data_IF_696006752039
#
_entry.id   IF_696006752039
#
_cell.length_a   1.000
_cell.length_b   1.000
_cell.length_c   1.000
_cell.angle_alpha   90.00
_cell.angle_beta   90.00
_cell.angle_gamma   90.00
#
_symmetry.space_group_name_H-M   'P 1'
#
loop_
_entity.id
_entity.type
_entity.pdbx_description
1 polymer ?
#
# COMPACT_ATOMS: atom_id res chain seq x y z
N UNK A 1 29.82 -15.23 33.24
CA UNK A 1 28.73 -15.21 32.95
C UNK A 1 28.93 -14.27 31.91
N UNK A 2 29.68 -13.05 32.23
CA UNK A 2 29.15 -11.79 31.41
C UNK A 2 29.87 -12.14 29.96
N UNK A 3 30.38 -13.36 29.33
CA UNK A 3 30.31 -13.62 28.13
C UNK A 3 29.23 -13.93 27.43
N UNK A 4 28.79 -14.90 28.40
CA UNK A 4 27.74 -15.89 27.92
C UNK A 4 26.73 -14.72 27.52
N UNK A 5 26.21 -13.72 28.63
CA UNK A 5 25.15 -12.59 28.32
C UNK A 5 25.73 -11.77 26.85
N UNK A 6 26.57 -11.53 26.46
CA UNK A 6 27.25 -10.75 25.27
C UNK A 6 26.59 -11.55 24.35
N UNK A 7 27.21 -13.25 24.16
CA UNK A 7 26.84 -13.64 23.59
C UNK A 7 25.62 -13.77 22.58
N UNK A 8 24.32 -13.90 23.92
CA UNK A 8 23.15 -14.07 23.69
C UNK A 8 22.85 -12.87 22.92
N UNK A 9 23.27 -11.21 23.38
CA UNK A 9 23.03 -10.42 22.63
C UNK A 9 23.42 -10.19 21.40
N UNK A 10 24.33 -11.04 21.01
CA UNK A 10 24.91 -10.84 19.45
C UNK A 10 23.84 -11.39 18.78
N UNK A 11 22.99 -13.36 19.54
CA UNK A 11 22.27 -13.55 18.62
C UNK A 11 20.91 -12.86 18.46
N UNK A 12 20.69 -12.31 19.21
CA UNK A 12 19.30 -11.29 19.62
C UNK A 12 19.26 -10.45 18.57
N UNK A 13 20.80 -9.66 18.34
CA UNK A 13 20.79 -8.54 17.22
C UNK A 13 20.74 -8.98 16.15
N UNK A 14 21.35 -10.25 15.48
CA UNK A 14 21.96 -10.82 14.48
C UNK A 14 20.17 -11.12 14.06
N UNK A 15 19.26 -11.81 14.85
CA UNK A 15 17.74 -12.14 14.74
C UNK A 15 17.02 -11.17 14.45
N UNK A 16 17.20 -10.03 15.23
CA UNK A 16 16.27 -9.14 14.48
C UNK A 16 16.72 -7.75 13.23
N UNK A 17 18.27 -7.95 13.20
CA UNK A 17 18.72 -7.84 11.79
C UNK A 17 18.31 -8.20 10.73
N UNK A 18 17.94 -9.57 10.80
CA UNK A 18 17.66 -10.39 10.10
C UNK A 18 16.33 -10.36 9.89
N UNK A 19 15.42 -9.99 10.70
CA UNK A 19 13.83 -9.97 10.40
C UNK A 19 13.69 -8.56 9.91
N UNK A 20 14.55 -7.25 10.22
CA UNK A 20 14.31 -5.97 9.51
C UNK A 20 14.70 -6.15 8.36
N UNK A 21 15.90 -6.99 7.90
CA UNK A 21 16.03 -7.07 6.55
C UNK A 21 14.57 -7.56 5.59
N UNK A 22 14.08 -8.80 6.60
CA UNK A 22 13.02 -9.12 6.01
C UNK A 22 11.66 -8.18 6.08
N UNK A 23 11.48 -7.62 6.57
CA UNK A 23 10.54 -6.20 6.56
C UNK A 23 10.89 -5.22 5.64
N UNK A 24 12.18 -4.76 5.67
CA UNK A 24 12.10 -4.07 4.76
C UNK A 24 12.17 -4.47 3.41
N UNK A 25 12.24 -6.00 2.50
CA UNK A 25 12.13 -6.84 1.81
C UNK A 25 10.58 -6.66 1.14
N UNK A 26 10.00 -6.92 2.20
CA UNK A 26 8.78 -6.78 1.90
C UNK A 26 7.82 -5.56 1.69
N UNK A 27 8.27 -4.73 2.15
CA UNK A 27 8.25 -2.94 2.37
C UNK A 27 8.83 -2.37 0.58
N UNK A 28 9.70 -3.47 0.26
CA UNK A 28 10.03 -2.70 -1.28
C UNK A 28 8.52 -3.58 -2.60
N UNK A 29 8.77 -4.75 -1.88
CA UNK A 29 7.73 -5.73 -2.57
C UNK A 29 6.28 -4.63 -2.46
N UNK A 30 5.87 -4.28 -1.46
CA UNK A 30 4.97 -3.78 -1.10
C UNK A 30 4.91 -2.29 -2.03
N UNK A 31 5.75 -1.53 -1.76
CA UNK A 31 5.83 -0.36 -2.65
C UNK A 31 6.14 -0.54 -4.14
N UNK A 32 6.22 -1.53 -4.81
CA UNK A 32 6.75 -2.11 -6.05
C UNK A 32 5.34 -2.51 -6.81
N UNK A 33 4.18 -2.54 -5.63
CA UNK A 33 2.77 -3.05 -5.80
C UNK A 33 2.83 -4.66 -6.32
N UNK A 34 3.58 -5.10 -4.96
CA UNK A 34 3.27 -6.53 -4.78
C UNK A 34 2.60 -7.03 -3.75
N UNK A 35 2.33 -7.95 -3.37
CA UNK A 35 1.79 -8.49 -1.97
C UNK A 35 2.92 -8.65 -1.01
N UNK A 36 2.48 -8.98 0.30
CA UNK A 36 3.27 -9.32 1.53
C UNK A 36 3.09 -10.51 1.98
N UNK A 37 3.88 -11.39 2.35
CA UNK A 37 3.80 -12.09 3.25
C UNK A 37 3.00 -12.18 4.63
N UNK A 38 3.17 -10.71 5.52
CA UNK A 38 2.52 -10.57 6.66
C UNK A 38 1.23 -9.59 6.36
N UNK A 39 0.91 -9.58 5.10
CA UNK A 39 -0.93 -9.00 5.07
C UNK A 39 -1.71 -9.68 5.34
N UNK A 40 -2.15 -10.79 5.93
CA UNK A 40 -2.95 -11.61 6.33
C UNK A 40 -4.44 -11.30 6.14
N UNK A 41 -4.88 -10.01 7.03
CA UNK A 41 -6.50 -9.42 6.60
C UNK A 41 -6.15 -8.55 7.14
N UNK A 42 -7.42 -7.82 7.46
CA UNK A 42 -7.48 -6.54 7.75
C UNK A 42 -6.81 -5.61 9.76
N UNK A 43 -7.36 -6.88 10.64
CA UNK A 43 -6.65 -6.89 11.75
C UNK A 43 -4.81 -7.41 11.89
N UNK A 44 -4.57 -8.28 11.21
CA UNK A 44 -3.49 -8.66 10.99
C UNK A 44 -2.64 -8.21 9.91
N UNK A 45 -2.07 -6.99 9.57
CA UNK A 45 -1.30 -6.53 8.43
C UNK A 45 -0.46 -5.21 9.10
N UNK A 46 0.52 -5.69 7.89
CA UNK A 46 1.69 -4.93 8.54
C UNK A 46 2.02 -4.02 7.28
N UNK A 47 1.09 -4.14 6.17
CA UNK A 47 1.02 -2.91 5.34
C UNK A 47 0.54 -1.56 5.44
N UNK A 48 -0.53 -1.71 6.74
CA UNK A 48 -0.70 -0.64 6.81
C UNK A 48 -0.37 -0.23 8.26
N UNK A 49 0.55 -0.36 8.85
CA UNK A 49 1.33 0.24 9.53
C UNK A 49 2.51 0.42 9.13
N UNK A 50 3.11 0.27 8.17
CA UNK A 50 4.65 0.73 6.99
C UNK A 50 4.06 1.56 6.29
N UNK A 51 3.16 1.76 5.74
CA UNK A 51 2.28 3.01 4.98
C UNK A 51 1.53 4.15 5.74
N UNK A 52 1.26 4.16 7.12
CA UNK A 52 0.56 4.85 8.03
C UNK A 52 1.37 6.16 7.80
N UNK A 53 0.76 7.13 7.91
CA UNK A 53 1.12 8.81 8.07
C UNK A 53 2.81 8.52 9.22
N UNK A 54 2.26 8.30 10.21
CA UNK A 54 3.10 8.03 11.25
C UNK A 54 4.92 7.63 10.21
N UNK A 55 4.87 6.70 9.64
CA UNK A 55 5.80 5.75 9.20
C UNK A 55 6.55 6.50 7.63
N UNK A 56 5.54 7.18 7.39
CA UNK A 56 5.63 8.17 5.93
C UNK A 56 6.92 9.74 6.99
N UNK A 57 5.97 9.92 8.03
CA UNK A 57 6.76 11.15 8.21
C UNK A 57 8.29 10.69 8.71
N UNK A 58 8.42 9.61 9.66
CA UNK A 58 9.24 9.27 9.96
C UNK A 58 10.38 8.95 8.68
N UNK A 59 10.11 8.32 7.72
CA UNK A 59 10.75 8.02 6.26
C UNK A 59 10.90 9.89 5.43
N UNK A 60 10.57 10.75 5.68
CA UNK A 60 10.61 11.70 5.51
C UNK A 60 11.78 12.70 6.17
N UNK A 61 11.51 12.43 7.28
CA UNK A 61 12.84 13.40 8.54
C UNK A 61 13.75 13.06 8.39
N UNK A 62 13.98 11.18 8.63
CA UNK A 62 15.07 10.42 8.74
C UNK A 62 16.02 9.80 7.30
N UNK A 63 14.85 10.10 6.45
CA UNK A 63 15.55 9.50 5.23
C UNK A 63 15.86 8.24 5.17
N UNK A 64 15.37 6.88 6.36
CA UNK A 64 14.68 5.87 6.71
C UNK A 64 13.59 5.01 6.63
N UNK A 65 13.21 4.55 5.85
CA UNK A 65 11.73 3.89 6.55
C UNK A 65 11.93 2.92 7.60
N UNK A 66 10.75 2.96 8.39
CA UNK A 66 10.94 2.04 9.59
C UNK A 66 11.22 1.08 9.55
N UNK A 67 11.22 0.02 9.02
CA UNK A 67 12.02 -0.90 8.48
C UNK A 67 13.52 -1.02 8.38
N UNK A 68 13.70 0.27 8.15
CA UNK A 68 15.35 0.06 8.24
C UNK A 68 16.07 0.67 9.70
N UNK A 69 15.30 1.30 10.15
CA UNK A 69 15.24 1.90 11.46
C UNK A 69 15.99 0.36 12.07
N UNK A 70 14.46 -0.22 12.45
CA UNK A 70 14.73 -1.77 13.13
C UNK A 70 16.32 -2.36 12.43
N UNK A 71 17.14 -2.64 11.35
CA UNK A 71 17.69 -2.81 10.42
C UNK A 71 19.22 -2.14 11.52
N UNK A 72 19.00 -0.75 11.41
CA UNK A 72 19.89 -0.04 12.32
C UNK A 72 20.01 0.07 13.84
N UNK A 73 18.93 -0.32 14.48
CA UNK A 73 19.35 -0.70 15.99
C UNK A 73 20.04 -1.97 15.94
N UNK A 74 19.48 -3.05 14.90
CA UNK A 74 19.90 -4.55 15.06
C UNK A 74 21.90 -4.23 14.83
N UNK A 75 21.80 -3.95 13.38
CA UNK A 75 22.97 -3.76 13.31
C UNK A 75 24.64 -3.21 14.57
N UNK A 76 23.71 -2.03 15.09
CA UNK A 76 24.51 -1.52 16.00
C UNK A 76 24.86 -2.29 17.66
N UNK A 77 23.27 -2.96 17.62
CA UNK A 77 23.56 -4.25 18.99
C UNK A 77 24.31 -5.02 19.19
N UNK A 78 24.50 -5.76 17.32
CA UNK A 78 25.30 -6.52 16.74
C UNK A 78 27.40 -5.80 16.81
N UNK A 79 27.42 -5.02 16.12
CA UNK A 79 28.18 -3.96 16.43
C UNK A 79 28.99 -3.92 17.95
N UNK A 80 27.98 -3.84 18.83
CA UNK A 80 28.44 -3.10 20.46
C UNK A 80 28.70 -4.56 21.20
N UNK A 81 27.63 -5.76 20.68
CA UNK A 81 28.00 -7.01 21.43
C UNK A 81 29.35 -7.76 20.98
N UNK A 82 29.61 -7.61 19.54
CA UNK A 82 30.96 -7.70 18.74
C UNK A 82 32.35 -7.52 19.69
N UNK A 83 32.10 -6.00 19.99
CA UNK A 83 33.04 -4.57 20.54
C UNK A 83 33.35 -5.80 21.48
N UNK A 84 32.49 -6.11 22.73
CA UNK A 84 32.13 -6.43 23.23
C UNK A 84 32.98 -7.67 23.69
N UNK A 85 32.66 -8.77 23.02
CA UNK A 85 33.29 -10.03 23.13
C UNK A 85 34.78 -9.46 22.62
N UNK A 86 35.22 -8.92 21.72
CA UNK A 86 36.53 -9.43 21.36
C UNK A 86 37.53 -8.26 22.53
N UNK A 87 36.72 -7.39 23.31
CA UNK A 87 37.46 -6.73 24.05
C UNK A 87 37.38 -7.49 25.31
N UNK A 88 36.44 -8.69 25.55
CA UNK A 88 36.37 -9.89 26.61
C UNK A 88 37.68 -10.45 26.54
N UNK A 89 37.75 -11.00 25.15
CA UNK A 89 39.07 -11.74 24.99
C UNK A 89 40.44 -11.35 24.91
N UNK A 90 40.87 -10.36 24.53
CA UNK A 90 41.44 -9.43 24.84
C UNK A 90 42.39 -8.83 26.53
N UNK A 91 41.20 -9.18 26.69
CA UNK A 91 41.77 -8.25 28.41
C UNK A 91 41.52 -7.01 28.13
N UNK A 92 40.61 -6.03 27.62
CA UNK A 92 40.54 -4.37 27.71
C UNK A 92 39.39 -4.51 28.82
N UNK A 93 39.01 -3.40 28.82
CA UNK A 93 37.80 -3.10 29.52
C UNK A 93 36.91 -3.19 29.07
N UNK A 94 35.90 -4.38 29.11
CA UNK A 94 34.93 -3.82 28.49
C UNK A 94 33.40 -3.04 28.53
N UNK A 95 33.41 -2.04 29.90
CA UNK A 95 32.67 -1.44 30.61
C UNK A 95 32.31 -0.19 29.38
N UNK A 96 32.75 0.18 28.37
CA UNK A 96 32.07 0.85 27.37
C UNK A 96 31.00 0.33 26.38
N UNK A 97 31.55 -0.39 26.00
CA UNK A 97 30.47 -1.45 25.24
C UNK A 97 29.89 -1.97 25.80
N UNK A 98 29.59 -2.44 27.56
CA UNK A 98 28.47 -2.71 28.27
C UNK A 98 27.48 -1.65 28.22
N UNK A 99 27.50 -0.43 28.90
CA UNK A 99 27.05 0.58 28.91
C UNK A 99 26.38 1.00 27.82
N UNK A 100 27.38 0.90 26.71
CA UNK A 100 26.22 0.98 25.27
C UNK A 100 25.42 -0.08 24.91
N UNK A 101 25.72 -1.21 25.42
CA UNK A 101 24.79 -2.24 24.94
C UNK A 101 23.35 -1.74 25.86
N UNK A 102 23.51 -1.32 26.90
CA UNK A 102 22.26 -0.85 28.08
C UNK A 102 21.73 0.61 27.75
N UNK A 103 22.24 1.33 26.80
CA UNK A 103 21.63 2.67 26.19
C UNK A 103 21.28 2.26 24.84
N UNK A 104 21.48 1.30 24.09
CA UNK A 104 20.90 1.09 22.97
C UNK A 104 19.42 -0.57 23.46
N UNK A 105 19.58 -1.12 24.32
CA UNK A 105 18.24 -1.60 24.76
C UNK A 105 17.68 -0.35 25.36
N UNK A 106 18.09 0.13 26.21
CA UNK A 106 16.80 1.85 26.67
C UNK A 106 16.11 2.40 25.63
N UNK A 107 16.94 2.92 24.38
CA UNK A 107 16.36 3.20 23.21
C UNK A 107 15.48 2.65 22.21
N UNK A 108 16.07 1.29 22.24
CA UNK A 108 14.74 0.28 21.98
C UNK A 108 13.90 0.14 22.47
N UNK A 109 13.29 -0.45 23.82
CA UNK A 109 12.46 -0.07 24.55
C UNK A 109 11.40 1.40 24.13
N UNK A 110 11.97 2.28 24.34
CA UNK A 110 11.50 3.41 23.80
C UNK A 110 11.12 3.83 22.40
N UNK A 111 11.22 2.95 21.51
CA UNK A 111 11.09 2.92 20.12
C UNK A 111 9.98 1.84 20.06
N UNK A 112 10.20 0.59 20.88
CA UNK A 112 8.56 -0.12 21.20
C UNK A 112 7.69 0.23 21.73
N UNK A 113 7.59 1.25 22.35
CA UNK A 113 6.73 2.00 23.13
C UNK A 113 6.05 2.78 22.17
N UNK A 114 6.97 3.44 21.53
CA UNK A 114 6.58 4.71 20.58
C UNK A 114 5.95 3.54 19.33
N UNK A 115 6.42 2.68 18.49
CA UNK A 115 5.62 1.93 17.59
C UNK A 115 4.46 1.30 17.91
N UNK A 116 4.58 0.85 18.86
CA UNK A 116 3.09 -0.04 19.42
C UNK A 116 2.05 1.16 19.57
N UNK A 117 2.16 2.09 20.01
CA UNK A 117 2.02 3.43 19.81
C UNK A 117 1.01 3.79 18.78
N UNK A 118 2.01 3.76 17.64
CA UNK A 118 1.51 4.44 16.17
C UNK A 118 0.59 3.13 15.35
N UNK A 119 1.62 1.90 15.97
CA UNK A 119 0.32 0.34 15.34
C UNK A 119 -0.79 0.48 16.05
N UNK A 120 -1.23 0.83 16.98
CA UNK A 120 -2.17 0.52 17.68
C UNK A 120 -3.68 1.85 17.10
N UNK A 121 -2.97 2.88 17.01
CA UNK A 121 -3.82 4.54 16.12
C UNK A 121 -3.99 3.84 14.80
N UNK A 122 -3.45 2.72 13.86
CA UNK A 122 -3.49 2.48 12.71
C UNK A 122 -4.75 1.32 12.57
N UNK A 123 -5.56 0.88 13.81
CA UNK A 123 -6.11 -0.17 14.02
C UNK A 123 -5.52 -1.36 13.06
N UNK A 124 -4.53 -1.61 13.38
CA UNK A 124 -3.68 -2.70 12.65
C UNK A 124 -2.65 -3.87 13.59
N UNK A 125 -2.61 -4.74 13.81
CA UNK A 125 -1.74 -5.88 14.16
C UNK A 125 -0.61 -5.65 12.97
N UNK A 126 0.35 -5.84 13.56
CA UNK A 126 1.52 -5.81 12.49
C UNK A 126 2.40 -7.63 13.01
N UNK A 127 2.43 -8.57 12.80
CA UNK A 127 2.75 -9.56 13.33
C UNK A 127 4.29 -9.58 13.73
N UNK A 128 5.38 -8.88 12.34
CA UNK A 128 6.38 -8.86 12.23
C UNK A 128 6.86 -8.00 12.94
N UNK A 129 6.14 -6.47 13.15
CA UNK A 129 6.93 -5.81 14.02
C UNK A 129 6.90 -6.17 15.63
N UNK A 130 5.31 -7.27 15.92
CA UNK A 130 5.31 -7.81 17.59
C UNK A 130 6.25 -8.56 17.64
N UNK A 131 7.27 -9.25 16.75
CA UNK A 131 8.04 -10.23 16.98
C UNK A 131 9.38 -9.51 17.10
N UNK A 132 9.43 -7.83 16.45
CA UNK A 132 10.68 -7.20 16.94
C UNK A 132 10.60 -6.70 18.21
N UNK A 133 9.09 -6.37 18.84
CA UNK A 133 9.13 -5.80 19.99
C UNK A 133 9.07 -6.82 21.17
N UNK A 134 9.30 -8.60 20.78
CA UNK A 134 9.44 -9.09 21.33
C UNK A 134 11.52 -9.77 21.43
N UNK A 135 12.16 -9.30 20.41
CA UNK A 135 13.40 -9.26 20.61
C UNK A 135 13.91 -8.21 21.04
N UNK A 136 13.26 -6.63 20.98
CA UNK A 136 13.86 -5.74 21.78
C UNK A 136 14.33 -6.04 23.20
N UNK A 137 12.60 -6.45 23.26
CA UNK A 137 12.31 -6.43 25.26
C UNK A 137 13.52 -7.56 25.69
N UNK A 138 13.34 -8.68 24.71
CA UNK A 138 14.43 -9.87 25.49
C UNK A 138 15.84 -9.28 24.94
N UNK A 139 16.25 -8.40 24.34
CA UNK A 139 17.77 -7.84 24.38
C UNK A 139 18.15 -6.89 25.77
N UNK A 140 16.62 -6.48 25.77
CA UNK A 140 17.12 -5.38 27.20
C UNK A 140 17.19 -6.11 28.23
N UNK A 141 16.42 -7.19 28.48
CA UNK A 141 16.63 -8.14 29.64
C UNK A 141 17.85 -8.73 29.53
N UNK A 142 18.09 -9.03 28.84
CA UNK A 142 19.77 -9.65 28.67
C UNK A 142 21.07 -8.27 29.15
N UNK A 143 21.10 -7.38 28.53
CA UNK A 143 21.82 -6.44 28.79
C UNK A 143 21.70 -5.79 30.31
N UNK A 144 20.58 -5.51 31.16
CA UNK A 144 20.79 -5.58 32.08
C UNK A 144 21.05 -6.21 33.32
N UNK A 145 20.11 -7.79 32.84
CA UNK A 145 20.77 -8.58 33.53
C UNK A 145 22.27 -9.12 33.63
N UNK A 146 22.21 -9.78 32.76
CA UNK A 146 23.51 -10.39 32.07
C UNK A 146 24.89 -9.65 31.80
N UNK A 147 25.02 -8.66 31.48
CA UNK A 147 26.37 -7.72 31.89
C UNK A 147 27.04 -7.15 33.00
N UNK A 148 28.17 -7.33 33.46
CA UNK A 148 28.88 -7.07 34.33
C UNK A 148 28.93 -5.81 34.39
N UNK A 149 29.09 -5.51 35.85
CA UNK A 149 28.35 -3.51 36.55
C UNK A 149 27.60 -3.19 36.73
N UNK A 150 27.47 -1.99 37.31
CA UNK A 150 25.96 -1.36 37.81
C UNK A 150 25.56 -0.79 35.93
N UNK A 151 24.10 -0.78 36.19
CA UNK A 151 23.28 -0.13 34.99
C UNK A 151 23.45 0.68 34.95
N UNK A 152 24.13 2.02 35.53
CA UNK A 152 24.66 2.85 34.78
C UNK A 152 25.70 3.56 34.98
N UNK A 153 26.39 4.06 33.80
CA UNK A 153 27.49 4.99 34.02
C UNK A 153 27.94 5.69 34.98
N UNK A 154 29.55 5.53 35.29
CA UNK A 154 29.92 6.10 36.55
C UNK A 154 30.05 7.53 35.46
N UNK A 155 30.69 8.55 36.67
CA UNK A 155 30.88 10.15 36.18
C UNK A 155 32.23 10.22 35.05
N UNK A 156 32.79 9.21 35.54
CA UNK A 156 34.41 9.10 34.17
C UNK A 156 33.82 8.17 32.70
N UNK A 157 32.91 7.57 33.08
CA UNK A 157 32.70 6.33 31.98
C UNK A 157 32.01 7.01 31.12
N UNK A 158 31.45 7.92 30.76
CA UNK A 158 30.45 8.06 29.64
C UNK A 158 31.09 8.74 28.08
N UNK A 159 32.24 9.28 28.35
CA UNK A 159 33.08 9.94 27.18
C UNK A 159 33.32 8.64 26.48
N UNK A 160 33.83 7.57 26.65
CA UNK A 160 34.26 6.27 26.06
C UNK A 160 33.33 5.64 25.72
N UNK A 161 31.88 5.34 26.60
CA UNK A 161 30.36 5.01 26.40
C UNK A 161 30.07 5.76 25.11
N UNK A 162 30.06 7.12 25.11
CA UNK A 162 29.24 8.04 24.05
C UNK A 162 29.77 7.43 22.28
N UNK A 163 31.53 7.91 22.57
CA UNK A 163 32.37 7.15 22.02
C UNK A 163 31.89 6.24 20.66
N UNK A 164 31.96 5.26 21.60
CA UNK A 164 32.07 4.02 20.73
C UNK A 164 30.31 3.76 20.65
N UNK A 165 29.52 4.06 20.95
CA UNK A 165 28.07 4.26 21.34
C UNK A 165 27.18 4.70 20.00
N UNK A 166 27.91 5.99 20.25
CA UNK A 166 27.53 7.20 19.10
C UNK A 166 28.57 6.92 17.32
N UNK A 167 30.15 6.15 18.04
CA UNK A 167 31.02 6.38 16.31
C UNK A 167 29.91 4.86 16.13
N UNK A 168 29.77 3.58 16.79
CA UNK A 168 28.59 2.44 15.97
C UNK A 168 27.79 2.93 15.15
N UNK A 169 26.84 3.65 16.09
CA UNK A 169 25.63 4.11 15.94
C UNK A 169 25.91 4.79 14.39
N UNK A 170 26.49 5.85 14.03
CA UNK A 170 26.56 6.87 13.04
C UNK A 170 27.54 5.84 11.85
N UNK A 171 28.34 4.99 12.10
CA UNK A 171 28.53 4.13 10.82
C UNK A 171 27.47 3.42 10.33
N UNK A 172 26.99 3.10 11.54
CA UNK A 172 25.88 1.74 10.42
C UNK A 172 24.51 2.85 10.02
N UNK A 173 24.38 3.98 10.68
CA UNK A 173 22.88 4.60 9.86
C UNK A 173 23.85 5.38 8.73
N UNK A 174 25.09 5.61 8.63
CA UNK A 174 25.31 6.31 7.45
C UNK A 174 25.20 5.04 6.15
N UNK A 175 25.75 3.74 6.26
CA UNK A 175 25.90 2.98 5.49
C UNK A 175 24.88 2.33 5.01
N UNK A 176 23.36 2.57 5.86
CA UNK A 176 22.17 2.46 5.50
C UNK A 176 21.20 3.26 4.93
N UNK A 177 21.95 4.56 4.65
CA UNK A 177 21.12 5.73 4.78
C UNK A 177 21.01 5.69 2.89
N UNK A 178 22.04 5.92 2.61
CA UNK A 178 22.07 5.83 0.99
C UNK A 178 21.13 4.55 0.31
N UNK A 179 20.85 3.21 0.68
CA UNK A 179 19.58 2.30 0.73
C UNK A 179 18.64 2.75 1.03
N UNK A 180 18.05 3.34 1.92
CA UNK A 180 16.75 3.76 3.07
C UNK A 180 16.55 5.11 1.85
N UNK A 181 17.29 6.06 1.73
CA UNK A 181 17.05 6.93 0.84
C UNK A 181 16.29 6.28 -0.37
N UNK A 182 16.90 5.46 -1.31
CA UNK A 182 15.94 4.78 -2.41
C UNK A 182 15.28 3.56 -2.59
N UNK A 183 14.41 3.56 -1.26
CA UNK A 183 13.36 3.32 -0.96
C UNK A 183 12.06 4.10 -1.02
N UNK A 184 11.45 3.89 -2.21
CA UNK A 184 10.43 4.91 -2.63
C UNK A 184 9.45 4.99 -1.11
N UNK A 185 8.70 6.29 -1.67
CA UNK A 185 7.70 6.61 -0.38
C UNK A 185 6.37 5.72 -0.69
N UNK A 186 5.70 5.76 0.37
CA UNK A 186 4.40 5.49 0.44
C UNK A 186 3.62 6.48 -0.76
N UNK A 187 3.39 6.29 -1.41
CA UNK A 187 2.28 6.96 -2.62
C UNK A 187 0.95 8.17 -1.26
N UNK A 188 1.36 9.48 -1.36
CA UNK A 188 0.36 10.28 -0.55
C UNK A 188 -0.89 9.39 -0.78
N UNK A 189 -1.76 9.54 0.01
CA UNK A 189 -3.10 8.68 0.14
C UNK A 189 -3.53 8.95 -0.77
N UNK A 190 -4.92 8.39 -1.47
CA UNK A 190 -5.75 8.69 -2.44
C UNK A 190 -5.54 9.44 -3.43
N UNK A 191 -5.21 9.10 -4.82
CA UNK A 191 -5.28 10.33 -5.74
C UNK A 191 -6.30 11.16 -6.51
N UNK A 192 -7.08 10.74 -5.10
CA UNK A 192 -8.61 11.81 -4.91
C UNK A 192 -7.82 13.00 -4.83
N UNK A 193 -6.73 13.44 -3.83
CA UNK A 193 -6.40 14.53 -3.43
C UNK A 193 -5.88 15.09 -3.88
N UNK A 194 -5.14 14.76 -5.36
CA UNK A 194 -4.42 15.13 -6.42
C UNK A 194 -5.34 15.49 -7.67
N UNK A 195 -6.76 15.27 -7.64
CA UNK A 195 -7.52 15.72 -8.68
C UNK A 195 -8.45 17.03 -8.21
N UNK A 196 -8.79 18.03 -8.77
CA UNK A 196 -9.08 19.61 -8.68
C UNK A 196 -10.79 19.65 -7.45
N UNK A 197 -10.70 20.36 -6.85
CA UNK A 197 -12.03 20.90 -5.95
C UNK A 197 -12.82 20.37 -6.90
N UNK A 198 -13.96 20.01 -6.36
CA UNK A 198 -15.36 20.06 -6.91
C UNK A 198 -15.67 21.26 -6.44
N UNK A 199 -16.48 22.23 -7.70
CA UNK A 199 -17.14 23.68 -6.97
C UNK A 199 -18.42 23.10 -6.22
N UNK A 200 -17.89 23.61 -4.89
CA UNK A 200 -18.62 23.63 -3.78
C UNK A 200 -19.73 24.38 -4.41
N UNK A 201 -21.53 24.07 -3.90
CA UNK A 201 -22.35 24.84 -3.82
C UNK A 201 -22.40 25.63 -2.45
N UNK A 202 -22.53 26.48 -2.47
CA UNK A 202 -21.76 27.15 -0.89
C UNK A 202 -22.60 27.02 0.21
N UNK A 203 -21.83 25.94 1.05
CA UNK A 203 -22.76 25.85 2.41
C UNK A 203 -22.23 26.93 3.04
N UNK A 204 -23.36 27.46 3.96
CA UNK A 204 -23.87 28.16 5.19
C UNK A 204 -22.41 28.34 5.35
N UNK A 205 -21.36 29.59 6.10
CA UNK A 205 -20.88 30.18 6.46
C UNK A 205 -20.67 29.63 8.64
N UNK A 206 -19.41 28.94 8.75
CA UNK A 206 -19.05 28.86 10.22
C UNK A 206 -18.59 29.99 10.74
N UNK A 207 -19.12 30.73 11.75
CA UNK A 207 -18.33 32.07 12.08
C UNK A 207 -16.52 31.60 12.95
N UNK A 208 -15.92 32.88 12.13
CA UNK A 208 -14.64 32.82 12.55
C UNK A 208 -13.44 32.23 12.06
N UNK A 209 -13.82 31.71 10.59
CA UNK A 209 -13.29 30.88 9.44
C UNK A 209 -13.03 31.48 8.27
N UNK A 210 -12.21 32.67 7.85
CA UNK A 210 -11.98 33.29 6.39
C UNK A 210 -12.40 32.22 5.41
N UNK A 211 -13.29 32.14 4.63
CA UNK A 211 -13.19 30.99 3.84
C UNK A 211 -11.65 31.61 2.20
N UNK A 212 -10.93 30.74 2.46
CA UNK A 212 -10.39 30.33 1.47
C UNK A 212 -11.04 30.02 0.06
N UNK A 213 -11.46 30.34 -0.58
CA UNK A 213 -12.60 29.63 -1.58
C UNK A 213 -11.45 28.81 -2.48
N UNK A 214 -11.63 27.83 -2.75
CA UNK A 214 -10.71 26.61 -3.60
C UNK A 214 -10.49 28.01 -5.00
N UNK A 215 -9.52 27.70 -5.57
CA UNK A 215 -9.16 28.04 -6.80
C UNK A 215 -10.26 27.00 -7.34
N UNK A 216 -10.26 27.76 -8.48
CA UNK A 216 -11.72 27.10 -9.64
C UNK A 216 -10.73 25.59 -10.11
N UNK A 217 -11.51 24.72 -10.84
CA UNK A 217 -10.79 23.48 -11.39
C UNK A 217 -10.32 24.73 -12.65
N UNK A 218 -8.97 23.16 -13.22
CA UNK A 218 -8.21 23.74 -14.08
C UNK A 218 -8.83 23.48 -15.56
N UNK A 219 -8.76 24.99 -16.14
CA UNK A 219 -9.51 25.20 -17.31
C UNK A 219 -8.85 24.21 -18.64
N UNK A 220 -7.90 23.68 -18.29
CA UNK A 220 -7.40 23.20 -19.54
C UNK A 220 -6.66 21.66 -19.21
N UNK A 221 -6.14 20.91 -19.99
CA UNK A 221 -5.00 20.00 -19.57
C UNK A 221 -4.04 20.66 -19.02
N UNK A 222 -3.02 21.37 -19.79
CA UNK A 222 -2.30 22.20 -19.37
C UNK A 222 -1.89 22.49 -18.37
N UNK A 223 -2.97 23.61 -17.38
CA UNK A 223 -3.14 24.12 -16.25
C UNK A 223 -3.02 23.08 -15.14
N UNK A 224 -4.07 21.87 -15.69
CA UNK A 224 -3.72 20.66 -14.79
C UNK A 224 -2.47 20.32 -14.32
N UNK A 225 -1.75 19.79 -15.14
CA UNK A 225 -0.41 18.89 -15.32
C UNK A 225 0.41 19.99 -14.13
N UNK A 226 0.34 21.44 -14.82
CA UNK A 226 1.44 22.17 -14.18
C UNK A 226 1.13 22.25 -12.45
N UNK A 227 -0.35 22.61 -12.43
CA UNK A 227 -0.47 21.88 -10.63
C UNK A 227 -0.37 21.12 -10.13
N UNK A 228 0.53 20.30 -10.41
CA UNK A 228 0.85 18.89 -9.67
C UNK A 228 2.12 18.94 -9.59
N UNK A 229 2.49 18.52 -8.39
CA UNK A 229 3.75 18.25 -7.76
C UNK A 229 5.03 17.58 -9.00
N UNK A 230 6.09 17.76 -8.75
CA UNK A 230 7.14 17.48 -10.31
C UNK A 230 7.17 15.81 -10.18
N UNK A 231 6.93 15.31 -8.76
CA UNK A 231 6.97 13.83 -8.80
C UNK A 231 5.59 13.06 -9.83
N UNK A 232 4.37 13.93 -9.43
CA UNK A 232 3.46 13.39 -9.82
C UNK A 232 3.05 13.65 -11.52
N UNK A 233 3.98 15.00 -12.02
CA UNK A 233 4.19 15.33 -13.51
C UNK A 233 4.86 14.27 -13.80
N UNK A 234 6.36 13.69 -13.30
CA UNK A 234 6.85 12.66 -13.68
C UNK A 234 6.32 11.15 -13.92
N UNK A 235 4.93 10.82 -13.19
CA UNK A 235 4.23 9.80 -12.80
C UNK A 235 3.46 9.55 -14.05
N UNK A 236 2.82 10.81 -14.43
CA UNK A 236 1.84 10.93 -15.83
C UNK A 236 2.71 10.77 -17.01
N UNK A 237 3.86 11.43 -17.45
CA UNK A 237 4.72 11.54 -17.96
C UNK A 237 5.47 9.78 -18.59
N UNK A 238 5.64 9.41 -17.39
CA UNK A 238 5.74 7.53 -17.33
C UNK A 238 4.95 6.54 -18.05
N UNK A 239 3.48 7.06 -17.46
CA UNK A 239 1.98 6.11 -17.24
C UNK A 239 1.74 7.10 -18.51
N UNK A 240 1.95 7.86 -19.81
CA UNK A 240 1.34 8.21 -20.78
C UNK A 240 2.85 7.72 -21.77
N UNK A 241 3.72 7.51 -22.07
CA UNK A 241 5.05 6.97 -22.66
C UNK A 241 4.22 5.05 -22.31
N UNK A 242 3.92 4.27 -21.35
CA UNK A 242 3.38 3.37 -21.24
C UNK A 242 2.30 3.14 -22.18
N UNK A 243 1.29 3.85 -22.05
CA UNK A 243 -0.11 4.42 -22.61
C UNK A 243 0.04 4.17 -23.75
N UNK A 244 0.79 4.52 -24.65
CA UNK A 244 1.23 4.75 -25.88
C UNK A 244 2.16 3.49 -26.41
N UNK A 245 2.73 2.89 -25.94
CA UNK A 245 3.63 1.82 -25.66
C UNK A 245 2.54 0.23 -26.17
N UNK A 246 1.60 0.46 -25.47
CA UNK A 246 0.40 -0.56 -25.24
C UNK A 246 -0.24 -0.78 -26.76
N UNK A 247 -0.63 -1.58 -27.22
CA UNK A 247 -1.64 -1.69 -28.22
C UNK A 247 -2.77 -1.73 -27.61
N UNK A 248 -3.86 -1.26 -28.41
CA UNK A 248 -5.48 -1.39 -28.03
C UNK A 248 -6.18 -2.17 -28.27
N UNK A 249 -6.59 -3.50 -27.25
CA UNK A 249 -6.97 -4.13 -27.28
C UNK A 249 -8.73 -4.25 -27.49
N UNK A 250 -9.60 -5.00 -28.54
CA UNK A 250 -10.83 -4.44 -28.63
C UNK A 250 -11.90 -5.42 -27.44
N UNK A 251 -12.83 -4.68 -26.69
CA UNK A 251 -13.53 -5.58 -26.16
C UNK A 251 -13.84 -6.91 -26.46
N UNK A 252 -13.16 -8.28 -25.18
CA UNK A 252 -14.03 -9.27 -25.90
C UNK A 252 -14.57 -10.13 -25.17
N UNK A 253 -15.64 -9.38 -24.40
CA UNK A 253 -16.83 -9.91 -24.10
C UNK A 253 -17.75 -8.46 -23.59
N UNK A 254 -19.06 -8.93 -23.63
CA UNK A 254 -20.30 -8.06 -23.95
C UNK A 254 -20.32 -6.91 -22.46
N UNK A 255 -20.73 -6.09 -22.75
CA UNK A 255 -20.92 -4.92 -21.60
C UNK A 255 -21.24 -5.10 -20.59
N UNK A 256 -20.61 -4.69 -19.48
CA UNK A 256 -21.84 -4.96 -17.86
C UNK A 256 -22.31 -3.95 -18.32
N UNK A 257 -23.05 -2.79 -16.69
CA UNK A 257 -23.35 -1.81 -16.05
C UNK A 257 -22.64 -0.86 -16.56
N UNK A 258 -22.70 0.03 -16.95
CA UNK A 258 -21.59 0.84 -17.39
C UNK A 258 -22.43 2.68 -16.88
N UNK A 259 -21.61 3.47 -15.82
CA UNK A 259 -21.34 4.85 -16.02
C UNK A 259 -21.05 5.66 -17.28
N UNK A 260 -22.17 7.09 -17.58
CA UNK A 260 -21.27 7.40 -18.56
C UNK A 260 -21.84 6.79 -19.84
N UNK A 261 -21.93 7.27 -20.84
CA UNK A 261 -22.96 7.33 -22.56
C UNK A 261 -21.54 6.08 -23.10
N UNK A 262 -22.02 5.33 -23.73
CA UNK A 262 -21.25 4.56 -25.19
C UNK A 262 -20.44 5.13 -25.72
N UNK A 263 -20.55 6.47 -26.27
CA UNK A 263 -19.97 7.29 -26.97
C UNK A 263 -18.91 8.73 -26.49
N UNK A 264 -18.75 7.43 -25.09
CA UNK A 264 -17.91 8.58 -24.46
C UNK A 264 -16.24 8.85 -25.38
N UNK A 265 -15.67 9.73 -25.01
CA UNK A 265 -14.19 9.84 -25.41
C UNK A 265 -12.89 8.68 -24.80
N UNK A 266 -12.95 8.79 -23.36
CA UNK A 266 -12.41 7.72 -22.84
C UNK A 266 -13.73 6.80 -22.12
N UNK A 267 -13.29 5.75 -22.53
CA UNK A 267 -13.65 4.27 -22.33
C UNK A 267 -13.02 3.82 -20.58
N UNK A 268 -13.17 3.45 -19.96
CA UNK A 268 -12.80 2.72 -18.63
C UNK A 268 -13.28 1.66 -18.48
N UNK A 269 -12.64 0.31 -18.03
CA UNK A 269 -12.57 -0.71 -17.91
C UNK A 269 -12.54 -1.20 -16.95
N UNK A 270 -13.12 -1.43 -15.43
CA UNK A 270 -12.16 -2.10 -14.34
C UNK A 270 -12.57 -3.33 -13.78
N UNK A 271 -11.52 -4.21 -13.13
CA UNK A 271 -11.91 -5.41 -12.83
C UNK A 271 -11.89 -5.51 -11.09
N UNK A 272 -12.25 -5.52 -10.38
CA UNK A 272 -12.49 -4.98 -8.56
C UNK A 272 -12.51 -6.73 -7.79
N UNK A 273 -11.71 -6.67 -6.75
CA UNK A 273 -12.78 -7.41 -5.94
C UNK A 273 -12.91 -6.89 -4.52
N UNK A 274 -13.96 -7.07 -4.34
CA UNK A 274 -14.71 -6.36 -3.05
C UNK A 274 -13.93 -6.06 -1.30
N UNK A 275 -13.12 -7.22 -1.25
CA UNK A 275 -11.95 -7.26 0.09
C UNK A 275 -10.71 -7.17 -0.44
N UNK A 276 -10.70 -6.26 -1.91
CA UNK A 276 -9.05 -6.27 -2.44
C UNK A 276 -8.85 -4.31 -1.87
N UNK A 277 -7.59 -4.01 -0.77
CA UNK A 277 -7.55 -2.70 -0.50
C UNK A 277 -7.58 -2.13 -1.56
N UNK A 278 -6.74 -2.07 -2.62
CA UNK A 278 -6.41 -1.50 -4.04
C UNK A 278 -7.64 -1.31 -4.77
N UNK A 279 -8.19 -2.08 -4.57
CA UNK A 279 -9.50 -2.20 -5.17
C UNK A 279 -10.78 -0.93 -5.00
N UNK A 280 -10.56 -0.73 -3.12
CA UNK A 280 -11.36 0.29 -2.77
C UNK A 280 -10.60 1.27 -3.07
N UNK A 281 -9.49 1.65 -2.70
CA UNK A 281 -8.88 3.04 -3.44
C UNK A 281 -8.94 3.42 -4.68
N UNK A 282 -9.15 2.25 -5.40
CA UNK A 282 -9.29 2.50 -7.21
C UNK A 282 -10.79 3.01 -6.95
N UNK A 283 -11.91 2.21 -6.09
CA UNK A 283 -13.07 2.45 -6.20
C UNK A 283 -13.59 3.95 -6.06
N UNK A 284 -13.14 4.62 -5.03
CA UNK A 284 -13.03 5.87 -4.24
C UNK A 284 -12.61 7.07 -5.18
N UNK A 285 -11.33 6.48 -5.67
CA UNK A 285 -11.00 7.55 -6.78
C UNK A 285 -11.83 7.77 -8.18
N UNK A 286 -12.68 6.79 -8.40
CA UNK A 286 -13.03 6.91 -9.64
C UNK A 286 -14.31 7.71 -9.49
N UNK A 287 -15.04 7.22 -8.07
CA UNK A 287 -16.18 8.02 -7.55
C UNK A 287 -15.94 9.56 -7.52
N UNK A 288 -14.62 9.43 -7.27
CA UNK A 288 -14.20 10.88 -6.69
C UNK A 288 -13.87 11.88 -8.10
N UNK A 289 -13.28 11.21 -9.56
CA UNK A 289 -13.31 11.17 -10.84
C UNK A 289 -14.62 11.22 -11.65
N UNK A 290 -15.80 11.24 -11.57
CA UNK A 290 -17.24 10.96 -12.08
C UNK A 290 -18.17 12.48 -11.52
N UNK A 291 -16.95 13.12 -10.06
CA UNK A 291 -18.26 13.99 -9.55
C UNK A 291 -17.19 15.35 -10.56
N UNK A 292 -16.08 14.98 -10.99
CA UNK A 292 -15.14 16.32 -11.54
C UNK A 292 -15.10 15.89 -12.85
N UNK A 293 -15.43 15.29 -13.56
CA UNK A 293 -15.60 15.05 -14.84
C UNK A 293 -16.69 15.94 -15.76
N UNK A 294 -16.47 16.75 -16.63
CA UNK A 294 -17.45 17.11 -17.46
C UNK A 294 -18.18 15.97 -18.12
N UNK A 295 -19.83 16.05 -17.83
CA UNK A 295 -20.32 15.07 -18.63
C UNK A 295 -20.01 14.42 -19.55
N UNK A 296 -20.46 12.94 -20.30
CA UNK A 296 -20.02 12.57 -21.55
C UNK A 296 -19.34 12.23 -22.15
N UNK A 297 -17.58 13.19 -20.79
CA UNK A 297 -16.45 12.72 -21.35
C UNK A 297 -15.82 11.52 -20.66
N UNK A 298 -16.40 10.83 -19.82
CA UNK A 298 -15.88 9.65 -19.82
C UNK A 298 -17.27 8.24 -19.61
N UNK A 299 -16.98 7.06 -19.89
CA UNK A 299 -17.56 6.30 -19.27
C UNK A 299 -17.04 5.16 -18.30
N UNK A 300 -17.82 4.39 -17.24
CA UNK A 300 -16.89 3.24 -16.54
C UNK A 300 -18.05 2.02 -16.69
N UNK A 301 -17.13 0.87 -16.74
CA UNK A 301 -17.88 -0.16 -16.88
C UNK A 301 -16.92 -0.99 -15.68
N UNK A 302 -18.00 -1.74 -14.81
CA UNK A 302 -17.25 -2.43 -13.42
C UNK A 302 -17.65 -4.17 -13.54
N UNK A 303 -16.35 -4.65 -13.69
CA UNK A 303 -16.43 -6.40 -13.85
C UNK A 303 -15.91 -6.67 -12.41
N UNK A 304 -16.36 -7.91 -11.93
CA UNK A 304 -16.23 -8.76 -11.49
C UNK A 304 -14.70 -9.93 -11.03
N UNK A 305 -13.55 -9.41 -10.66
CA UNK A 305 -12.71 -10.11 -10.71
C UNK A 305 -12.08 -10.65 -9.28
N UNK A 306 -13.06 -11.63 -8.24
CA UNK A 306 -13.06 -12.10 -6.86
C UNK A 306 -11.97 -13.14 -6.83
N UNK A 307 -11.09 -12.62 -6.01
CA UNK A 307 -9.99 -13.36 -5.61
C UNK A 307 -10.11 -14.51 -5.08
N UNK A 308 -10.79 -15.85 -5.31
CA UNK A 308 -11.01 -16.48 -4.49
C UNK A 308 -11.29 -17.93 -5.65
N UNK A 309 -11.08 -19.25 -5.63
CA UNK A 309 -11.18 -19.82 -6.11
C UNK A 309 -12.52 -20.70 -6.49
N UNK A 310 -13.07 -20.53 -5.18
CA UNK A 310 -14.22 -20.86 -5.12
C UNK A 310 -15.58 -20.64 -6.25
N UNK A 311 -15.55 -19.22 -6.78
CA UNK A 311 -15.91 -18.41 -8.07
C UNK A 311 -15.53 -18.26 -9.25
N UNK A 312 -13.88 -17.83 -8.93
CA UNK A 312 -13.11 -17.84 -10.20
C UNK A 312 -12.32 -18.67 -10.48
N UNK A 313 -12.66 -19.37 -11.58
CA UNK A 313 -11.67 -20.33 -12.15
C UNK A 313 -10.19 -20.00 -12.54
N UNK A 314 -9.69 -18.63 -12.52
CA UNK A 314 -8.26 -18.01 -12.59
C UNK A 314 -8.13 -18.12 -11.23
N UNK A 315 -8.11 -18.32 -10.44
CA UNK A 315 -7.79 -18.51 -8.71
C UNK A 315 -7.51 -19.81 -7.85
N UNK A 316 -6.40 -20.42 -7.57
CA UNK A 316 -6.03 -21.48 -6.69
C UNK A 316 -6.87 -21.72 -5.51
N UNK A 317 -7.72 -22.54 -5.53
CA UNK A 317 -8.81 -23.07 -4.49
C UNK A 317 -7.92 -23.21 -3.05
N UNK A 318 -8.25 -22.04 -2.14
CA UNK A 318 -7.93 -22.38 -0.64
C UNK A 318 -8.82 -22.62 0.01
N UNK A 319 -8.83 -23.94 0.86
CA UNK A 319 -9.95 -24.50 1.89
C UNK A 319 -11.10 -24.80 1.51
N UNK A 320 -11.69 -25.61 2.53
CA UNK A 320 -13.35 -25.90 2.28
C UNK A 320 -14.37 -25.06 1.52
N UNK A 321 -15.34 -25.65 1.09
CA UNK A 321 -16.67 -24.99 -0.24
C UNK A 321 -17.87 -24.18 0.73
N UNK A 322 -17.20 -23.45 1.92
CA UNK A 322 -18.25 -22.19 2.26
C UNK A 322 -18.26 -21.28 1.02
N UNK A 323 -19.34 -19.85 1.20
CA UNK A 323 -19.13 -19.17 0.24
C UNK A 323 -18.24 -18.10 0.45
N UNK A 324 -17.38 -17.60 0.21
CA UNK A 324 -16.57 -16.19 0.47
C UNK A 324 -17.47 -15.04 0.44
N UNK A 325 -17.07 -13.97 1.14
CA UNK A 325 -17.54 -12.81 1.26
C UNK A 325 -17.05 -12.35 -0.25
N UNK A 326 -15.91 -12.59 -0.97
CA UNK A 326 -15.56 -12.10 -2.08
C UNK A 326 -16.29 -12.52 -3.56
N UNK A 327 -16.70 -13.85 -2.75
CA UNK A 327 -17.92 -14.62 -4.06
C UNK A 327 -18.84 -14.09 -4.30
N UNK A 328 -19.50 -13.86 -2.48
CA UNK A 328 -21.00 -13.30 -2.38
C UNK A 328 -20.68 -11.73 -2.85
N UNK A 329 -19.82 -10.98 -2.44
CA UNK A 329 -20.45 -9.89 -2.71
C UNK A 329 -20.13 -9.66 -4.48
N UNK A 330 -19.06 -10.44 -5.28
CA UNK A 330 -18.95 -10.24 -6.49
C UNK A 330 -20.75 -10.90 -7.19
N UNK A 331 -21.16 -11.87 -6.86
CA UNK A 331 -22.06 -11.96 -7.27
C UNK A 331 -23.11 -11.25 -7.08
N UNK A 332 -23.44 -9.95 -5.58
CA UNK A 332 -24.30 -9.06 -5.63
C UNK A 332 -24.04 -7.96 -6.37
N UNK A 333 -22.96 -7.30 -6.56
CA UNK A 333 -22.70 -6.30 -7.60
C UNK A 333 -23.20 -6.94 -8.97
N UNK A 334 -23.33 -8.49 -9.57
CA UNK A 334 -24.17 -8.28 -10.73
C UNK A 334 -25.55 -8.55 -10.93
N UNK A 335 -25.93 -8.82 -9.55
CA UNK A 335 -27.08 -8.78 -9.64
C UNK A 335 -27.81 -7.90 -9.24
N UNK A 336 -27.04 -6.66 -9.06
CA UNK A 336 -27.10 -5.01 -9.37
C UNK A 336 -26.96 -4.28 -10.56
N UNK A 337 -26.37 -4.93 -11.72
CA UNK A 337 -26.02 -4.61 -12.95
C UNK A 337 -27.25 -3.95 -13.57
N UNK A 338 -28.93 -4.14 -13.35
CA UNK A 338 -29.83 -3.24 -14.14
C UNK A 338 -30.39 -2.35 -12.76
N UNK A 339 -30.08 -2.48 -12.39
CA UNK A 339 -30.48 -1.81 -10.54
C UNK A 339 -30.22 -0.16 -10.93
N UNK A 340 -30.85 1.43 -11.15
CA UNK A 340 -30.80 2.62 -11.09
C UNK A 340 -29.56 2.85 -9.98
N UNK A 341 -29.98 2.48 -8.70
CA UNK A 341 -28.85 2.73 -7.74
C UNK A 341 -27.42 2.00 -7.54
N UNK A 342 -27.21 1.01 -8.48
CA UNK A 342 -25.87 0.26 -9.02
C UNK A 342 -24.62 1.08 -8.32
N UNK A 343 -24.40 2.29 -9.25
CA UNK A 343 -23.16 2.91 -8.68
C UNK A 343 -22.81 3.20 -6.95
N UNK A 344 -24.24 3.64 -6.75
CA UNK A 344 -24.20 4.10 -4.96
C UNK A 344 -24.01 2.30 -4.32
N UNK A 345 -24.68 2.16 -4.83
CA UNK A 345 -24.47 0.34 -3.76
C UNK A 345 -22.92 -0.49 -3.76
N UNK A 346 -22.91 -0.07 -5.06
CA UNK A 346 -21.39 -0.61 -5.14
C UNK A 346 -20.40 0.49 -4.18
N UNK A 347 -20.08 1.94 -4.46
CA UNK A 347 -19.51 2.36 -3.04
C UNK A 347 -19.30 2.47 -2.03
N UNK A 348 -20.78 2.40 -1.38
CA UNK A 348 -21.37 1.72 -0.07
C UNK A 348 -20.51 0.04 -0.08
N UNK A 349 -20.66 -0.88 -0.44
CA UNK A 349 -20.02 -2.31 -0.51
C UNK A 349 -18.45 -1.51 0.04
N UNK A 350 -17.84 -0.94 -1.13
CA UNK A 350 -16.14 -0.88 -0.95
C UNK A 350 -16.10 0.14 0.11
N UNK A 351 -16.75 1.23 0.64
CA UNK A 351 -16.76 1.56 1.43
C UNK A 351 -16.89 1.00 3.02
N UNK A 352 -17.10 -0.10 2.90
CA UNK A 352 -17.87 -0.95 3.91
C UNK A 352 -16.92 -1.99 4.20
N UNK A 353 -15.72 -2.07 3.37
CA UNK A 353 -14.71 -3.27 3.19
C UNK A 353 -14.11 -3.88 4.05
N UNK A 354 -13.79 -2.54 5.38
CA UNK A 354 -13.72 -3.32 6.85
C UNK A 354 -14.43 -4.20 7.37
N UNK A 355 -15.42 -3.83 7.79
CA UNK A 355 -16.54 -4.64 8.31
C UNK A 355 -17.42 -5.77 7.02
N UNK A 356 -17.16 -5.82 6.13
CA UNK A 356 -17.86 -6.47 5.18
C UNK A 356 -17.43 -8.17 5.28
N UNK A 357 -18.83 -8.87 5.59
CA UNK A 357 -18.59 -10.28 5.66
C UNK A 357 -20.00 -10.52 4.33
N UNK A 358 -20.15 -12.06 4.72
CA UNK A 358 -21.14 -12.35 3.67
C UNK A 358 -22.47 -11.75 3.59
N UNK A 359 -23.09 -11.67 4.96
CA UNK A 359 -24.12 -11.21 5.40
C UNK A 359 -24.26 -9.57 5.40
N UNK A 360 -23.54 -9.12 5.34
CA UNK A 360 -23.38 -7.64 4.96
C UNK A 360 -23.30 -6.94 3.78
N UNK A 361 -22.42 -7.85 2.88
CA UNK A 361 -22.70 -7.77 1.17
C UNK A 361 -24.23 -7.97 0.90
N UNK A 362 -25.21 -8.91 1.03
CA UNK A 362 -26.35 -8.83 1.10
C UNK A 362 -27.17 -7.92 1.42
N UNK A 363 -27.37 -7.42 2.71
CA UNK A 363 -27.28 -6.16 3.54
C UNK A 363 -27.91 -4.92 2.49
N UNK A 364 -25.73 -4.80 2.37
CA UNK A 364 -25.62 -3.21 1.23
C UNK A 364 -26.44 -3.43 -0.13
N UNK A 365 -26.48 -4.69 -0.93
CA UNK A 365 -26.58 -4.45 -1.94
C UNK A 365 -28.38 -4.97 -1.87
N UNK A 366 -29.34 -5.44 -0.98
CA UNK A 366 -30.45 -4.82 -1.03
C UNK A 366 -31.24 -3.80 -0.07
N UNK A 367 -30.35 -2.83 0.15
CA UNK A 367 -30.82 -1.58 0.82
C UNK A 367 -30.93 -0.70 -0.43
N UNK A 368 -31.19 -1.11 -1.36
CA UNK A 368 -31.68 -0.22 -2.60
C UNK A 368 -32.62 -0.61 -3.13
N UNK A 369 -32.90 -0.36 -4.71
CA UNK A 369 -34.35 -0.81 -5.48
C UNK A 369 -34.27 -2.46 -5.38
N UNK A 370 -33.23 -3.30 -5.54
CA UNK A 370 -33.32 -4.64 -5.72
C UNK A 370 -33.86 -5.91 -4.31
N UNK A 371 -35.19 -6.30 -4.07
CA UNK A 371 -35.52 -6.65 -2.96
C UNK A 371 -34.45 -7.56 -3.10
N UNK A 372 -34.44 -8.14 -0.96
CA UNK A 372 -33.38 -9.26 -0.70
C UNK A 372 -33.63 -10.69 -1.57
N UNK A 373 -34.69 -10.94 -1.69
CA UNK A 373 -35.55 -12.03 -2.10
C UNK A 373 -35.20 -12.52 -3.44
N UNK A 374 -35.35 -11.20 -4.25
CA UNK A 374 -34.94 -11.07 -6.07
C UNK A 374 -33.32 -11.20 -5.88
N UNK A 375 -32.57 -10.70 -5.21
CA UNK A 375 -30.94 -10.62 -4.80
C UNK A 375 -30.31 -11.90 -5.05
N UNK A 376 -31.42 -12.72 -3.99
CA UNK A 376 -30.22 -13.83 -3.50
C UNK A 376 -31.22 -14.94 -4.34
N UNK A 377 -31.96 -14.88 -5.40
CA UNK A 377 -32.48 -16.02 -6.38
C UNK A 377 -31.60 -15.30 -7.42
N UNK A 378 -31.17 -14.22 -7.58
CA UNK A 378 -30.08 -13.58 -8.52
C UNK A 378 -28.88 -14.88 -8.36
N UNK A 379 -28.40 -14.14 -7.19
CA UNK A 379 -26.72 -14.72 -6.89
C UNK A 379 -26.80 -16.02 -6.66
N UNK A 380 -28.27 -17.00 -6.28
CA UNK A 380 -27.76 -18.36 -6.91
C UNK A 380 -27.80 -18.82 -8.24
N UNK A 381 -27.91 -18.01 -8.82
CA UNK A 381 -28.59 -18.23 -10.52
C UNK A 381 -27.10 -19.05 -11.04
N UNK A 382 -27.00 -19.87 -12.21
CA UNK A 382 -26.46 -20.50 -13.07
C UNK A 382 -25.92 -19.08 -14.22
N UNK A 383 -26.63 -18.34 -14.56
CA UNK A 383 -26.25 -16.99 -15.20
C UNK A 383 -25.20 -15.90 -14.33
N UNK A 384 -25.46 -16.10 -13.16
CA UNK A 384 -24.40 -15.20 -12.04
C UNK A 384 -23.18 -15.94 -12.00
N UNK A 385 -22.92 -17.35 -12.03
CA UNK A 385 -21.62 -17.67 -12.11
C UNK A 385 -20.84 -17.97 -13.96
N UNK A 386 -21.82 -18.07 -14.21
CA UNK A 386 -21.44 -17.75 -16.31
C UNK A 386 -20.99 -16.00 -16.36
N UNK A 387 -21.62 -14.97 -15.83
CA UNK A 387 -20.86 -13.87 -15.41
C UNK A 387 -19.69 -13.36 -14.89
N UNK A 388 -19.56 -14.10 -13.59
CA UNK A 388 -18.16 -13.68 -13.08
C UNK A 388 -17.11 -15.02 -14.16
N UNK A 389 -17.39 -16.00 -14.81
CA UNK A 389 -16.58 -16.36 -15.41
C UNK A 389 -15.97 -15.92 -16.83
N UNK A 390 -17.14 -15.43 -17.05
CA UNK A 390 -16.77 -14.20 -18.54
C UNK A 390 -15.86 -13.15 -18.16
N UNK A 391 -16.00 -12.86 -16.83
CA UNK A 391 -15.43 -11.48 -16.33
C UNK A 391 -14.16 -11.87 -16.27
N UNK A 392 -13.71 -12.85 -15.71
CA UNK A 392 -12.47 -13.66 -15.27
C UNK A 392 -11.53 -13.90 -16.41
N UNK A 393 -12.54 -14.46 -17.52
CA UNK A 393 -12.04 -15.04 -18.92
C UNK A 393 -11.02 -13.82 -19.56
N UNK A 394 -11.83 -12.69 -19.14
CA UNK A 394 -11.74 -11.62 -20.34
C UNK A 394 -10.76 -11.06 -19.31
N UNK A 395 -10.79 -10.38 -18.44
CA UNK A 395 -9.35 -10.16 -17.18
C UNK A 395 -7.83 -10.98 -17.96
N UNK A 396 -8.20 -12.56 -17.77
CA UNK A 396 -6.87 -13.17 -18.23
C UNK A 396 -6.32 -12.85 -19.22
N UNK A 397 -7.41 -12.93 -20.38
CA UNK A 397 -6.65 -12.17 -21.72
C UNK A 397 -5.72 -10.86 -21.60
N UNK A 398 -6.20 -10.15 -20.66
CA UNK A 398 -5.03 -9.21 -19.99
C UNK A 398 -3.63 -9.22 -19.12
N UNK A 399 -3.62 -10.81 -19.09
CA UNK A 399 -2.77 -11.17 -17.98
C UNK A 399 -2.44 -10.49 -16.87
N UNK A 400 -3.79 -10.52 -16.06
CA UNK A 400 -4.19 -10.24 -14.42
C UNK A 400 -3.28 -10.74 -13.86
N UNK A 401 -2.60 -10.45 -12.83
CA UNK A 401 -1.93 -10.91 -12.09
C UNK A 401 -2.39 -10.52 -10.39
N UNK A 402 -3.19 -9.72 -10.37
CA UNK A 402 -4.06 -9.28 -9.31
C UNK A 402 -5.24 -7.78 -9.41
N UNK A 403 -5.40 -7.89 -8.61
CA UNK A 403 -6.98 -6.78 -8.90
C UNK A 403 -6.06 -5.23 -8.00
N UNK A 404 -7.11 -4.28 -8.61
CA UNK A 404 -7.37 -3.99 -9.92
C UNK A 404 -6.67 -3.95 -11.19
N UNK A 405 -7.33 -4.73 -11.74
CA UNK A 405 -7.03 -4.32 -13.42
C UNK A 405 -7.99 -2.91 -14.23
N UNK A 406 -7.24 -2.42 -14.43
CA UNK A 406 -7.42 -1.20 -15.34
C UNK A 406 -7.08 -1.30 -16.87
N UNK A 407 -8.46 -0.24 -17.83
CA UNK A 407 -8.14 -0.48 -18.96
C UNK A 407 -8.81 0.89 -19.69
N UNK A 408 -8.02 1.54 -20.11
CA UNK A 408 -8.68 2.96 -20.65
C UNK A 408 -8.46 2.80 -22.11
N UNK A 409 -9.78 2.81 -23.23
CA UNK A 409 -9.83 3.06 -24.66
C UNK A 409 -9.08 1.55 -25.48
N UNK A 410 -9.22 0.44 -24.51
CA UNK A 410 -8.25 -0.85 -24.48
C UNK A 410 -7.19 -1.41 -24.19
N UNK A 411 -6.17 0.44 -24.01
CA UNK A 411 -5.00 -0.69 -23.13
C UNK A 411 -5.18 -0.56 -22.15
N UNK A 412 -4.36 -1.19 -21.37
CA UNK A 412 -3.69 -1.58 -20.07
C UNK A 412 -2.90 -0.15 -18.93
N UNK A 413 -3.63 0.03 -17.92
CA UNK A 413 -2.58 1.62 -17.43
C UNK A 413 -2.89 0.92 -15.88
N UNK A 414 -1.96 1.68 -15.40
CA UNK A 414 -1.95 1.99 -13.91
C UNK A 414 -3.23 2.71 -13.41
N UNK A 415 -3.47 1.94 -12.34
CA UNK A 415 -4.89 2.15 -11.76
C UNK A 415 -4.33 3.71 -11.32
N UNK A 416 -4.79 4.58 -12.10
CA UNK A 416 -4.27 6.29 -11.41
C UNK A 416 -5.67 7.23 -12.04
N UNK A 417 -6.29 8.11 -10.77
CA UNK A 417 -7.58 8.77 -11.33
C UNK A 417 -6.38 9.82 -11.67
N UNK A 418 -5.68 10.59 -11.41
CA UNK A 418 -4.84 11.22 -11.60
C UNK A 418 -4.89 11.34 -13.73
N UNK A 419 -3.84 9.96 -13.64
CA UNK A 419 -3.56 9.55 -15.24
C UNK A 419 -4.79 9.69 -15.80
N UNK A 420 -6.17 9.07 -15.42
CA UNK A 420 -6.77 8.89 -16.38
C UNK A 420 -7.92 10.61 -15.94
N UNK A 421 -8.15 11.25 -15.49
CA UNK A 421 -8.38 12.31 -15.61
C UNK A 421 -7.47 13.31 -16.43
N UNK A 422 -6.14 12.91 -17.15
CA UNK A 422 -5.41 13.56 -17.81
C UNK A 422 -5.58 13.26 -18.38
N UNK A 423 -5.91 12.12 -19.16
CA UNK A 423 -6.42 11.46 -20.62
C UNK A 423 -8.21 11.94 -20.74
N UNK A 424 -9.18 12.38 -19.71
CA UNK A 424 -10.30 12.64 -20.16
C UNK A 424 -10.41 14.19 -20.50
N UNK A 425 -9.36 14.89 -19.63
CA UNK A 425 -9.27 16.10 -20.25
C UNK A 425 -8.37 16.15 -21.90
N UNK A 426 -8.23 15.38 -21.95
CA UNK A 426 -7.27 15.03 -23.66
C UNK A 426 -8.63 15.10 -24.42
N UNK A 427 -9.42 14.39 -24.26
CA UNK A 427 -10.65 13.57 -24.90
C UNK A 427 -10.60 12.06 -25.35
N UNK A 428 -9.48 11.71 -24.97
CA UNK A 428 -8.51 10.51 -24.83
C UNK A 428 -7.43 10.49 -26.15
N UNK A 429 -7.17 11.61 -26.55
CA UNK A 429 -5.98 11.82 -27.09
C UNK A 429 -4.56 11.77 -26.46
N UNK A 430 -4.04 10.82 -26.53
CA UNK A 430 -2.52 10.60 -25.46
C UNK A 430 -1.60 11.48 -26.21
N UNK A 431 -1.89 12.25 -27.45
CA UNK A 431 -0.97 13.14 -28.27
C UNK A 431 -1.70 14.46 -28.17
N UNK A 432 -2.22 14.74 -27.46
CA UNK A 432 -2.82 16.27 -26.89
C UNK A 432 -1.75 16.92 -26.51
N UNK A 433 -1.59 18.06 -26.89
CA UNK A 433 -0.52 19.64 -27.10
C UNK A 433 -0.09 19.72 -25.35
N UNK A 434 -1.28 19.44 -24.56
CA UNK A 434 -1.69 19.51 -22.81
C UNK A 434 -0.51 19.24 -22.25
N UNK A 435 -0.14 17.67 -23.09
CA UNK A 435 0.87 17.16 -22.30
C UNK A 435 1.99 16.89 -22.76
N UNK A 436 2.84 18.18 -23.40
CA UNK A 436 4.19 18.63 -23.73
C UNK A 436 4.38 19.52 -22.49
N UNK A 437 4.09 19.62 -21.74
CA UNK A 437 4.22 20.58 -20.19
C UNK A 437 4.87 19.40 -19.32
N UNK A 438 5.47 18.03 -19.83
CA UNK A 438 5.10 17.03 -19.25
C UNK A 438 7.09 16.85 -18.84
N UNK A 439 7.75 16.49 -18.06
CA UNK A 439 9.08 16.28 -18.24
C UNK A 439 9.36 15.09 -18.76
N UNK A 440 10.25 14.72 -19.66
CA UNK A 440 10.23 13.44 -20.23
C UNK A 440 10.02 12.97 -19.71
N UNK A 441 9.89 11.04 -20.09
CA UNK A 441 9.53 9.95 -19.42
C UNK A 441 10.97 9.16 -18.85
N UNK A 442 10.85 8.77 -17.82
CA UNK A 442 12.58 7.80 -17.41
C UNK A 442 11.91 6.78 -18.33
N UNK A 443 13.61 6.28 -18.19
CA UNK A 443 13.64 5.11 -18.92
C UNK A 443 13.51 4.23 -18.38
N UNK A 444 12.20 2.92 -18.36
CA UNK A 444 11.90 1.74 -18.17
C UNK A 444 13.21 1.02 -17.96
N UNK A 445 12.99 0.21 -16.56
CA UNK A 445 14.58 -0.86 -16.57
C UNK A 445 13.90 -1.85 -17.43
N UNK A 446 15.75 -2.02 -18.74
CA UNK A 446 15.10 -2.91 -19.54
C UNK A 446 15.46 -4.66 -18.93
N UNK A 447 14.18 -4.93 -18.70
CA UNK A 447 13.82 -6.36 -18.26
C UNK A 447 12.88 -6.52 -17.50
N UNK A 448 11.62 -6.49 -17.82
CA UNK A 448 10.19 -6.45 -17.22
C UNK A 448 9.14 -6.88 -17.95
N UNK A 449 9.18 -7.65 -19.58
CA UNK A 449 8.24 -8.42 -20.13
C UNK A 449 9.70 -9.55 -20.57
N UNK A 450 8.77 -10.85 -20.82
CA UNK A 450 9.15 -12.07 -21.13
C UNK A 450 10.37 -12.68 -20.01
N UNK A 451 9.65 -13.63 -18.86
CA UNK A 451 10.33 -14.61 -18.64
C UNK A 451 9.48 -15.33 -17.63
N UNK A 452 8.63 -15.58 -17.50
CA UNK A 452 7.74 -16.61 -16.39
C UNK A 452 6.68 -17.90 -17.06
N UNK A 453 7.15 -18.09 -17.88
CA UNK A 453 7.22 -19.36 -18.77
C UNK A 453 7.85 -20.41 -18.16
N UNK A 454 6.92 -21.44 -16.69
CA UNK A 454 7.31 -22.47 -16.40
C UNK A 454 8.19 -22.27 -14.68
N UNK A 455 6.95 -22.52 -13.89
CA UNK A 455 7.07 -22.74 -12.80
C UNK A 455 5.52 -23.41 -12.10
N UNK A 456 5.34 -24.75 -13.23
CA UNK A 456 4.18 -25.87 -12.45
C UNK A 456 4.94 -26.53 -11.45
N UNK A 457 4.30 -26.27 -10.39
CA UNK A 457 4.50 -26.98 -9.00
C UNK A 457 3.44 -27.37 -7.95
#
# INVERSE_FOLDING_TARGET
MATRGALALLVLGLAESGLSIFQWMQLLTLRGGGSTVCGVSDTVNCETVWNSAFASRVHDLVGLPVAALGLVWGLVAVGLSALFLTWARSGRPVRPAANGLRLVAAAGLVSVAVFAVASAQSGALCPTCLATYALVVAFAGVAWKGLPGPLLPGAGEWGATLKWTVGVSAAVFLATLLPGRATPKASDASGAALLPPVPQVASTPMPGVTPQTPPPPPASLEEFLRSLPPQHQQFIADSLAAYRSETPQPAASPARHRYGPVDAPVKIVEWTDSKCPHCKMLVEELSALKKRVPEGKMSLEARQFPLDGACNPAIPRRGPDAPSVRCVAARAQICLEGAPDYWELREKMFAAQAVLDTERAVEIASSGSVPRSQLEVCMNSPATATKIQEDSRYAMLHHIQGTPLVLVNGRQVMPSAPFIYALVMADGNPSAPGFDVLPPPRPRPAGGHDDHAGHNH
#
